data_IF_160500658281
#
_entry.id   IF_160500658281
#
_cell.length_a   1.000
_cell.length_b   1.000
_cell.length_c   1.000
_cell.angle_alpha   90.00
_cell.angle_beta   90.00
_cell.angle_gamma   90.00
#
_symmetry.space_group_name_H-M   'P 1'
#
loop_
_entity.id
_entity.type
_entity.pdbx_description
1 polymer ?
#
# COMPACT_ATOMS: atom_id res chain seq x y z
N UNK A 1 60.31 17.97 -20.03
CA UNK A 1 60.62 16.54 -20.27
C UNK A 1 59.48 15.73 -19.73
N UNK A 2 58.73 15.20 -20.99
CA UNK A 2 56.69 14.70 -20.51
C UNK A 2 57.43 12.97 -19.92
N UNK A 3 56.83 12.42 -18.75
CA UNK A 3 56.99 11.53 -18.71
C UNK A 3 55.55 10.88 -19.11
N UNK A 4 55.88 9.88 -19.99
CA UNK A 4 55.02 8.94 -20.65
C UNK A 4 54.55 8.43 -19.18
N UNK A 5 53.31 8.14 -18.48
CA UNK A 5 53.08 6.73 -17.66
C UNK A 5 52.64 5.89 -18.74
N UNK A 6 53.37 4.67 -19.27
CA UNK A 6 52.83 4.04 -19.54
C UNK A 6 51.45 2.67 -19.32
N UNK A 7 50.88 2.90 -19.83
CA UNK A 7 49.19 2.68 -19.29
C UNK A 7 49.28 0.90 -18.77
N UNK A 8 50.10 0.59 -17.62
CA UNK A 8 50.47 -0.45 -17.33
C UNK A 8 49.34 -0.12 -15.90
N UNK A 9 48.17 -1.01 -15.77
CA UNK A 9 47.43 -0.91 -14.19
C UNK A 9 48.41 -1.72 -13.53
N UNK A 10 48.57 -0.64 -12.17
CA UNK A 10 49.72 -1.38 -11.45
C UNK A 10 48.82 -3.02 -10.75
N UNK A 11 49.92 -3.61 -10.06
CA UNK A 11 49.23 -4.93 -9.40
C UNK A 11 48.23 -4.51 -8.48
N UNK A 12 48.78 -3.43 -7.62
CA UNK A 12 47.59 -3.14 -6.68
C UNK A 12 46.47 -2.58 -7.05
N UNK A 13 46.63 -1.60 -7.87
CA UNK A 13 44.97 -1.06 -8.65
C UNK A 13 43.90 -2.62 -8.93
N UNK A 14 45.08 -3.57 -9.55
CA UNK A 14 43.85 -4.88 -9.98
C UNK A 14 43.41 -5.25 -8.38
N UNK A 15 44.32 -5.25 -7.31
CA UNK A 15 44.02 -6.23 -5.64
C UNK A 15 42.86 -4.98 -5.39
N UNK A 16 43.27 -3.59 -5.48
CA UNK A 16 42.05 -2.52 -4.81
C UNK A 16 40.77 -2.45 -5.88
N UNK A 17 40.79 -3.22 -6.94
CA UNK A 17 39.62 -3.46 -7.81
C UNK A 17 38.54 -4.69 -7.48
N UNK A 18 39.75 -6.06 -7.27
CA UNK A 18 38.72 -6.69 -7.00
C UNK A 18 38.53 -6.48 -5.36
N UNK A 19 39.00 -6.28 -4.72
CA UNK A 19 38.63 -6.15 -3.17
C UNK A 19 36.86 -5.07 -3.28
N UNK A 20 37.41 -4.02 -3.93
CA UNK A 20 35.97 -3.10 -4.14
C UNK A 20 34.72 -4.15 -4.87
N UNK A 21 35.07 -4.49 -5.64
CA UNK A 21 34.01 -5.56 -6.15
C UNK A 21 33.67 -6.80 -5.25
N UNK A 22 34.27 -7.46 -4.15
CA UNK A 22 33.67 -8.22 -3.51
C UNK A 22 33.41 -7.50 -2.55
N UNK A 23 33.59 -6.68 -2.33
CA UNK A 23 32.94 -5.69 -0.59
C UNK A 23 31.42 -5.32 -2.00
N UNK A 24 31.07 -4.74 -2.96
CA UNK A 24 30.15 -4.45 -3.38
C UNK A 24 28.99 -5.66 -3.46
N UNK A 25 29.78 -6.79 -3.71
CA UNK A 25 29.07 -7.92 -3.90
C UNK A 25 28.44 -8.44 -2.48
N UNK A 26 29.03 -8.10 -1.52
CA UNK A 26 28.57 -8.71 0.08
C UNK A 26 27.82 -7.95 0.24
N UNK A 27 27.83 -6.17 0.09
CA UNK A 27 26.98 -5.22 0.42
C UNK A 27 25.50 -5.45 -0.35
N UNK A 28 25.54 -5.64 -1.28
CA UNK A 28 24.61 -5.95 -2.28
C UNK A 28 23.68 -7.65 -1.69
N UNK A 29 24.37 -8.86 -1.42
CA UNK A 29 23.54 -9.66 -0.99
C UNK A 29 23.07 -9.68 0.41
N UNK A 30 24.20 -8.35 1.38
CA UNK A 30 23.26 -8.17 2.68
C UNK A 30 22.05 -6.85 2.37
N UNK A 31 22.01 -6.29 1.32
CA UNK A 31 20.85 -5.49 1.35
C UNK A 31 19.89 -6.48 0.48
N UNK A 32 19.64 -7.46 -0.09
CA UNK A 32 19.13 -8.13 -0.53
C UNK A 32 17.99 -9.13 0.46
N UNK A 33 18.97 -9.31 1.46
CA UNK A 33 19.09 -10.30 2.60
C UNK A 33 17.83 -9.29 3.85
N UNK A 34 18.71 -8.14 3.60
CA UNK A 34 17.97 -7.10 4.67
C UNK A 34 16.07 -7.47 4.40
N UNK A 35 16.54 -6.89 2.64
CA UNK A 35 15.17 -6.74 2.11
C UNK A 35 13.72 -7.92 2.28
N UNK A 36 14.89 -9.24 2.32
CA UNK A 36 14.19 -10.43 2.27
C UNK A 36 13.20 -10.58 3.92
N UNK A 37 14.42 -10.05 4.46
CA UNK A 37 14.03 -9.82 6.24
C UNK A 37 13.30 -8.99 7.05
N UNK A 38 12.75 -8.20 5.83
CA UNK A 38 12.25 -7.28 6.37
C UNK A 38 10.49 -7.36 6.14
N UNK A 39 9.65 -7.65 7.36
CA UNK A 39 8.74 -7.59 7.84
C UNK A 39 7.90 -6.74 7.75
N UNK A 40 6.81 -7.08 6.17
CA UNK A 40 5.67 -5.89 5.38
C UNK A 40 5.08 -5.02 6.57
N UNK A 41 5.37 -3.93 6.39
CA UNK A 41 4.62 -2.74 7.68
C UNK A 41 3.50 -3.08 7.32
N UNK A 42 2.65 -3.52 8.42
CA UNK A 42 1.16 -3.95 8.69
C UNK A 42 0.24 -2.35 7.96
N UNK A 43 -0.94 -2.82 6.66
CA UNK A 43 -1.56 -1.80 6.49
C UNK A 43 -2.52 -1.19 7.75
N UNK A 44 -2.33 0.53 7.38
CA UNK A 44 -2.84 1.08 8.50
C UNK A 44 -4.47 1.37 8.10
N UNK A 45 -5.04 1.39 9.03
CA UNK A 45 -6.54 1.77 8.96
C UNK A 45 -6.14 3.26 9.41
N UNK A 46 -7.09 4.32 8.10
CA UNK A 46 -6.97 5.52 8.35
C UNK A 46 -8.99 5.88 8.18
N UNK A 47 -8.85 6.96 9.54
CA UNK A 47 -9.88 7.65 10.22
C UNK A 47 -9.92 8.98 10.28
N UNK A 48 -10.58 9.81 10.00
CA UNK A 48 -10.57 11.42 10.34
C UNK A 48 -9.44 11.89 11.23
N UNK A 49 -9.80 10.84 12.48
CA UNK A 49 -9.18 11.35 14.01
C UNK A 49 -8.22 10.52 14.16
N UNK A 50 -7.59 9.53 13.49
CA UNK A 50 -6.99 8.58 14.09
C UNK A 50 -6.44 7.77 12.98
N UNK A 51 -5.15 7.01 13.04
CA UNK A 51 -5.14 5.74 12.18
C UNK A 51 -4.30 4.52 12.99
N UNK A 52 -5.08 3.62 13.00
CA UNK A 52 -4.49 2.40 13.80
C UNK A 52 -4.18 1.03 12.82
N UNK A 53 -3.57 -0.04 13.13
CA UNK A 53 -3.47 -1.40 12.89
C UNK A 53 -4.42 -2.21 13.33
N UNK A 54 -5.15 -2.78 11.86
CA UNK A 54 -6.42 -3.36 12.43
C UNK A 54 -6.41 -4.47 12.36
N UNK A 55 -6.89 -5.37 13.63
CA UNK A 55 -6.76 -6.81 13.51
C UNK A 55 -6.81 -7.56 12.56
N UNK A 56 -6.60 -8.81 12.47
CA UNK A 56 -6.57 -9.57 11.21
C UNK A 56 -8.20 -10.14 11.38
N UNK A 57 -8.65 -10.55 10.26
CA UNK A 57 -10.17 -11.10 9.80
C UNK A 57 -11.13 -9.82 10.55
N UNK A 58 -11.02 -8.79 10.92
CA UNK A 58 -12.02 -8.09 10.87
C UNK A 58 -12.61 -7.28 9.50
N UNK A 59 -13.67 -7.69 8.97
CA UNK A 59 -14.44 -6.51 7.73
C UNK A 59 -14.74 -5.37 8.37
N UNK A 60 -14.56 -4.22 6.99
CA UNK A 60 -14.76 -2.85 7.32
C UNK A 60 -16.20 -2.76 7.12
N UNK A 61 -16.53 -2.43 8.00
CA UNK A 61 -18.28 -2.26 7.90
C UNK A 61 -18.43 -0.58 8.69
N UNK A 62 -17.46 0.24 8.30
CA UNK A 62 -17.10 1.70 8.75
C UNK A 62 -19.18 2.46 8.13
N UNK A 63 -19.73 3.27 8.38
CA UNK A 63 -20.70 4.38 7.96
C UNK A 63 -19.81 5.43 8.48
N UNK A 64 -19.68 6.45 7.47
CA UNK A 64 -19.42 7.93 7.63
C UNK A 64 -20.48 8.61 6.96
N UNK A 65 -21.24 9.17 8.53
CA UNK A 65 -22.88 9.95 7.78
C UNK A 65 -22.03 11.32 8.20
N UNK A 66 -22.66 12.50 7.02
CA UNK A 66 -22.93 13.73 7.46
C UNK A 66 -24.19 14.24 7.18
N UNK A 67 -24.11 15.04 8.10
CA UNK A 67 -25.32 15.59 8.65
C UNK A 67 -25.39 17.41 8.35
N UNK A 68 -25.80 18.07 7.91
CA UNK A 68 -26.05 19.55 7.74
C UNK A 68 -26.57 20.56 9.54
N UNK A 69 -27.12 19.43 9.90
CA UNK A 69 -27.34 20.24 11.28
C UNK A 69 -27.36 18.68 12.32
N UNK A 70 -26.99 19.11 13.82
CA UNK A 70 -26.74 18.39 14.86
C UNK A 70 -28.09 18.34 15.65
N UNK A 71 -29.33 19.22 15.22
CA UNK A 71 -30.40 19.32 15.76
C UNK A 71 -31.70 19.54 14.98
N UNK A 72 -32.49 18.49 15.08
CA UNK A 72 -33.21 18.10 14.17
C UNK A 72 -33.10 17.51 12.66
N UNK A 73 -33.79 17.03 12.35
CA UNK A 73 -34.30 16.01 11.30
C UNK A 73 -33.35 17.44 10.42
N UNK A 74 -32.01 16.27 9.82
CA UNK A 74 -30.89 17.14 8.71
C UNK A 74 -32.24 17.83 7.20
N UNK A 75 -32.16 18.27 6.47
CA UNK A 75 -32.39 18.63 4.94
C UNK A 75 -31.36 17.63 4.10
N UNK A 76 -30.37 17.21 4.59
CA UNK A 76 -29.51 16.57 3.71
C UNK A 76 -28.54 15.85 4.91
N UNK A 77 -28.48 14.52 4.17
CA UNK A 77 -27.74 13.73 4.90
C UNK A 77 -26.65 12.73 3.74
N UNK A 78 -25.87 12.60 4.05
CA UNK A 78 -25.06 11.90 3.21
C UNK A 78 -23.91 10.96 3.83
N UNK A 79 -24.52 9.39 3.77
CA UNK A 79 -24.08 8.45 4.25
C UNK A 79 -23.01 7.22 3.60
N UNK A 80 -21.68 7.17 3.92
CA UNK A 80 -20.55 6.49 2.78
C UNK A 80 -20.65 5.24 3.60
N UNK A 81 -21.01 3.98 2.97
CA UNK A 81 -20.54 2.75 4.15
C UNK A 81 -19.54 1.79 2.94
N UNK A 82 -19.50 1.07 3.47
CA UNK A 82 -18.22 0.27 2.55
C UNK A 82 -19.04 -1.58 2.36
N UNK A 83 -19.45 -2.14 1.51
CA UNK A 83 -19.68 -3.27 1.40
C UNK A 83 -18.58 -4.30 0.46
N UNK A 84 -18.18 -5.61 1.07
CA UNK A 84 -17.46 -6.80 0.69
C UNK A 84 -17.74 -7.16 -0.36
N UNK A 85 -16.90 -6.99 -1.37
CA UNK A 85 -17.08 -7.37 -2.86
C UNK A 85 -16.63 -8.25 -3.03
N UNK A 86 -17.42 -9.59 -3.85
CA UNK A 86 -16.01 -10.89 -4.48
C UNK A 86 -15.14 -10.23 -5.73
N UNK A 87 -14.12 -10.87 -5.33
CA UNK A 87 -13.27 -10.63 -6.65
C UNK A 87 -13.35 -10.53 -8.01
N UNK A 88 -14.24 -11.53 -8.23
CA UNK A 88 -14.51 -11.64 -9.66
C UNK A 88 -16.10 -10.84 -10.27
N UNK A 89 -16.33 -10.18 -9.26
CA UNK A 89 -17.96 -9.46 -9.46
C UNK A 89 -17.45 -7.86 -10.16
N UNK A 90 -18.32 -7.33 -11.10
CA UNK A 90 -18.04 -5.99 -11.64
C UNK A 90 -19.05 -5.54 -10.99
N UNK A 91 -18.80 -4.29 -11.48
CA UNK A 91 -19.39 -2.96 -11.05
C UNK A 91 -20.82 -2.99 -11.62
N UNK A 92 -21.21 -3.08 -12.44
CA UNK A 92 -22.34 -3.46 -13.16
C UNK A 92 -23.35 -4.18 -12.41
N UNK A 93 -22.95 -5.46 -12.06
CA UNK A 93 -23.26 -6.52 -11.51
C UNK A 93 -23.49 -6.11 -10.47
N UNK A 94 -23.05 -5.29 -9.39
CA UNK A 94 -23.44 -5.20 -7.94
C UNK A 94 -24.39 -3.75 -8.61
N UNK A 95 -24.32 -3.02 -9.21
CA UNK A 95 -24.91 -1.89 -9.20
C UNK A 95 -26.48 -2.94 -9.86
N UNK A 96 -26.83 -3.59 -10.23
CA UNK A 96 -28.26 -4.11 -10.73
C UNK A 96 -28.68 -4.91 -8.98
N UNK A 97 -27.57 -5.70 -8.62
CA UNK A 97 -28.12 -6.16 -7.21
C UNK A 97 -28.36 -5.17 -6.35
N UNK A 98 -27.77 -4.13 -5.98
CA UNK A 98 -27.81 -2.68 -5.11
C UNK A 98 -29.70 -2.23 -5.88
N UNK A 99 -29.73 -2.26 -7.03
CA UNK A 99 -30.72 -2.10 -7.42
C UNK A 99 -32.41 -2.63 -6.82
N UNK A 100 -32.13 -3.72 -6.98
CA UNK A 100 -32.90 -5.19 -7.33
C UNK A 100 -33.40 -5.11 -5.68
N UNK A 101 -32.32 -4.80 -4.65
CA UNK A 101 -32.80 -4.62 -3.07
C UNK A 101 -33.37 -3.60 -2.73
N UNK A 102 -33.29 -2.68 -3.19
CA UNK A 102 -33.94 -1.47 -3.20
C UNK A 102 -35.13 -1.60 -3.38
N UNK A 103 -35.59 -2.37 -4.58
CA UNK A 103 -36.98 -2.56 -5.44
C UNK A 103 -37.59 -3.25 -4.17
N UNK A 104 -36.72 -4.43 -3.72
CA UNK A 104 -37.74 -5.46 -2.64
C UNK A 104 -38.25 -4.39 -1.28
N UNK A 105 -37.22 -3.21 -1.12
CA UNK A 105 -37.81 -2.74 0.06
C UNK A 105 -38.19 -1.67 0.44
N UNK A 106 -38.76 -1.08 -0.89
CA UNK A 106 -39.12 0.22 -1.30
C UNK A 106 -41.13 -0.10 -1.89
N UNK A 107 -40.97 -1.01 -2.36
CA UNK A 107 -42.35 -1.24 -3.04
C UNK A 107 -42.81 -1.58 -1.79
N UNK A 108 -44.19 -0.34 -1.05
CA UNK A 108 -45.14 -0.23 -0.59
C UNK A 108 -46.19 -0.36 -1.67
#
# INVERSE_FOLDING_TARGET
>A
MRQRTDGRTSFYDRLSENRIREEKRLEAERLAQEALDAVPVPERFHTNELSFIRPQGFKDKTFHVFTLTDIGPSPLSVVIGRTPVEADSDLETMSQMLLEDLKKHYLI
#
